data_IF_262399190494
#
_entry.id   IF_262399190494
#
_cell.length_a   1.000
_cell.length_b   1.000
_cell.length_c   1.000
_cell.angle_alpha   90.00
_cell.angle_beta   90.00
_cell.angle_gamma   90.00
#
_symmetry.space_group_name_H-M   'P 1'
#
loop_
_entity.id
_entity.type
_entity.pdbx_description
1 polymer ?
#
# COMPACT_ATOMS: atom_id res chain seq x y z
N UNK A 1 -16.31 -1.27 -19.99
CA UNK A 1 -16.62 -0.76 -18.25
C UNK A 1 -16.44 1.44 -19.05
N UNK A 2 -17.71 2.07 -18.95
CA UNK A 2 -17.11 3.42 -19.45
C UNK A 2 -18.03 4.24 -19.31
N UNK A 3 -17.74 4.83 -18.09
CA UNK A 3 -18.19 5.67 -17.17
C UNK A 3 -17.19 6.21 -16.41
N UNK A 4 -17.69 7.52 -15.71
CA UNK A 4 -16.75 7.73 -14.28
C UNK A 4 -17.05 6.67 -13.24
N UNK A 5 -15.88 6.15 -12.74
CA UNK A 5 -15.20 4.68 -12.15
C UNK A 5 -15.41 5.27 -10.50
N UNK A 6 -16.39 5.16 -9.49
CA UNK A 6 -16.32 5.75 -8.28
C UNK A 6 -15.53 4.96 -7.37
N UNK A 7 -14.64 5.41 -7.06
CA UNK A 7 -13.39 4.80 -5.84
C UNK A 7 -13.91 3.60 -4.95
N UNK A 8 -15.33 4.57 -4.26
CA UNK A 8 -15.96 3.24 -3.37
C UNK A 8 -16.55 2.02 -4.29
N UNK A 9 -16.77 1.65 -5.44
CA UNK A 9 -16.60 0.48 -6.40
C UNK A 9 -15.50 -0.26 -6.10
N UNK A 10 -14.30 0.15 -6.34
CA UNK A 10 -13.04 -0.08 -5.99
C UNK A 10 -12.53 -0.56 -4.82
N UNK A 11 -12.43 0.71 -3.98
CA UNK A 11 -12.35 0.79 -2.70
C UNK A 11 -12.85 1.37 -1.46
N UNK A 12 -12.62 1.10 -0.39
CA UNK A 12 -13.04 1.92 0.73
C UNK A 12 -12.74 3.34 1.22
N UNK A 13 -11.80 3.93 0.27
CA UNK A 13 -10.59 5.00 0.72
C UNK A 13 -11.03 6.49 0.91
N UNK A 14 -12.10 6.08 2.51
CA UNK A 14 -12.18 7.48 2.69
C UNK A 14 -11.28 8.48 3.63
N UNK A 15 -10.22 7.71 3.55
CA UNK A 15 -9.30 8.73 3.84
C UNK A 15 -9.25 10.10 2.99
N UNK A 16 -9.23 9.87 1.78
CA UNK A 16 -9.40 10.51 0.67
C UNK A 16 -10.28 11.95 0.83
N UNK A 17 -11.52 11.75 1.72
CA UNK A 17 -12.67 12.70 2.28
C UNK A 17 -12.20 14.06 3.06
N UNK A 18 -11.35 12.64 4.08
CA UNK A 18 -10.41 13.79 4.87
C UNK A 18 -9.47 14.58 4.73
N UNK A 19 -8.76 13.94 2.94
CA UNK A 19 -7.70 14.81 2.57
C UNK A 19 -8.25 16.06 1.11
N UNK A 20 -9.76 15.85 1.16
CA UNK A 20 -9.86 16.47 0.29
C UNK A 20 -9.58 18.20 0.35
N UNK A 21 -9.77 18.84 1.58
CA UNK A 21 -9.85 20.19 1.71
C UNK A 21 -7.95 20.76 1.77
N UNK A 22 -7.38 19.73 1.76
CA UNK A 22 -6.33 20.34 1.28
C UNK A 22 -5.69 20.70 0.19
N UNK A 23 -6.71 19.54 -1.06
CA UNK A 23 -7.17 20.48 -2.53
C UNK A 23 -7.86 21.60 -2.84
N UNK A 24 -8.38 22.07 -1.88
CA UNK A 24 -8.74 23.92 -2.00
C UNK A 24 -7.45 24.77 -1.65
N UNK A 25 -6.78 24.76 -0.98
CA UNK A 25 -5.37 24.98 -0.76
C UNK A 25 -4.15 25.55 -2.25
N UNK A 26 -4.17 23.73 -2.43
CA UNK A 26 -3.30 23.41 -3.82
C UNK A 26 -4.04 21.80 -4.15
N UNK A 27 -4.93 22.16 -5.49
CA UNK A 27 -4.95 20.93 -6.23
C UNK A 27 -4.27 20.29 -7.12
N UNK A 28 -2.91 19.67 -6.37
CA UNK A 28 -2.16 18.91 -6.88
C UNK A 28 -1.69 17.53 -6.34
N UNK A 29 -1.34 16.40 -6.95
CA UNK A 29 -1.25 15.52 -6.96
C UNK A 29 0.15 15.07 -5.32
N UNK A 30 1.09 16.02 -6.07
CA UNK A 30 2.17 15.96 -4.98
C UNK A 30 1.79 16.29 -3.34
N UNK A 31 0.50 16.91 -3.60
CA UNK A 31 -0.08 17.51 -2.04
C UNK A 31 -0.37 15.70 -1.21
N UNK A 32 -0.36 14.83 -2.18
CA UNK A 32 -1.04 13.38 -1.48
C UNK A 32 0.14 12.78 -0.99
N UNK A 33 1.56 12.92 -2.36
CA UNK A 33 2.44 12.51 -1.81
C UNK A 33 3.42 13.25 -0.72
N UNK A 34 3.08 14.13 -0.44
CA UNK A 34 3.83 14.99 0.50
C UNK A 34 3.54 14.72 1.65
N UNK A 35 1.89 13.95 2.00
CA UNK A 35 1.17 13.72 3.14
C UNK A 35 1.30 12.23 3.32
N UNK A 36 1.11 11.53 2.49
CA UNK A 36 1.76 10.04 2.67
C UNK A 36 3.18 10.08 2.99
N UNK A 37 4.74 10.48 2.80
CA UNK A 37 5.73 10.43 2.79
C UNK A 37 5.78 10.97 4.22
N UNK A 38 5.50 12.16 4.88
CA UNK A 38 5.31 13.11 5.91
C UNK A 38 4.76 12.19 6.84
N UNK A 39 3.53 11.61 7.07
CA UNK A 39 3.00 10.41 7.68
C UNK A 39 3.78 9.47 7.80
N UNK A 40 4.23 9.04 7.27
CA UNK A 40 5.28 7.36 7.08
C UNK A 40 6.51 7.92 7.56
N UNK A 41 7.21 9.16 7.49
CA UNK A 41 8.26 9.27 8.44
C UNK A 41 7.48 9.39 9.89
N UNK A 42 6.70 10.14 10.27
CA UNK A 42 6.03 10.00 11.77
C UNK A 42 5.47 8.98 12.28
N UNK A 43 5.66 7.80 11.67
CA UNK A 43 5.83 6.64 12.11
C UNK A 43 6.98 6.24 12.86
N UNK A 44 8.36 6.38 12.39
CA UNK A 44 9.30 6.67 13.50
C UNK A 44 8.95 7.06 15.00
N UNK A 45 8.99 8.19 14.77
CA UNK A 45 8.40 8.49 16.16
C UNK A 45 7.67 7.84 17.10
N UNK A 46 6.02 7.12 16.52
CA UNK A 46 5.62 6.32 17.08
C UNK A 46 6.37 5.08 17.62
N UNK A 47 7.77 4.12 16.78
CA UNK A 47 8.10 2.99 16.83
C UNK A 47 9.25 3.80 17.61
N UNK A 48 9.84 5.03 18.05
CA UNK A 48 10.59 5.11 19.31
C UNK A 48 10.22 5.25 20.40
N UNK A 49 8.86 6.09 20.19
CA UNK A 49 7.96 5.74 21.65
C UNK A 49 7.62 4.59 22.38
N UNK A 50 7.42 3.74 21.38
CA UNK A 50 6.84 2.22 21.79
C UNK A 50 8.57 1.56 22.21
N UNK A 51 9.61 1.56 21.45
CA UNK A 51 10.97 1.76 22.48
C UNK A 51 11.29 2.28 23.41
N UNK A 52 11.27 3.22 23.57
CA UNK A 52 11.45 3.81 24.56
C UNK A 52 10.96 3.18 25.75
N UNK A 53 9.64 2.97 25.57
CA UNK A 53 8.51 2.33 26.65
C UNK A 53 8.82 0.98 26.73
N UNK A 54 9.23 -0.04 25.73
CA UNK A 54 9.18 -1.13 26.17
C UNK A 54 11.03 -1.81 26.48
N UNK A 55 11.94 -1.13 25.33
CA UNK A 55 13.58 -1.18 25.93
C UNK A 55 13.85 -0.96 27.06
N UNK A 56 13.71 0.58 27.46
CA UNK A 56 13.63 1.29 28.57
C UNK A 56 15.07 2.05 28.17
N UNK A 57 15.66 1.84 26.60
CA UNK A 57 17.41 2.19 26.58
C UNK A 57 17.04 3.03 25.22
N UNK A 58 17.68 4.11 25.09
CA UNK A 58 17.40 5.05 24.26
C UNK A 58 17.94 4.54 22.62
N UNK A 59 19.06 4.16 22.63
CA UNK A 59 20.01 3.83 21.33
C UNK A 59 19.29 2.64 20.90
N UNK A 60 19.01 1.57 21.04
CA UNK A 60 17.95 0.73 21.01
C UNK A 60 16.71 1.38 20.04
N UNK A 61 15.99 2.22 21.36
CA UNK A 61 14.70 2.66 20.74
C UNK A 61 14.88 3.51 18.98
N UNK A 62 16.14 4.14 19.47
CA UNK A 62 16.33 4.70 17.90
C UNK A 62 16.66 4.10 17.27
N UNK A 63 17.55 2.89 16.98
CA UNK A 63 17.71 1.52 15.92
C UNK A 63 16.48 1.18 15.41
N UNK A 64 15.43 0.69 16.27
CA UNK A 64 13.86 0.42 15.60
C UNK A 64 13.32 1.57 15.48
N UNK A 65 13.49 2.51 15.35
CA UNK A 65 13.27 3.56 14.43
C UNK A 65 13.28 4.16 13.04
N UNK A 66 15.04 3.54 13.00
CA UNK A 66 16.02 4.14 11.91
C UNK A 66 15.41 2.88 11.30
N UNK A 67 15.38 1.53 11.91
CA UNK A 67 15.29 0.31 10.89
C UNK A 67 13.29 0.18 10.39
N UNK A 68 12.81 1.20 11.03
CA UNK A 68 11.55 1.11 10.48
C UNK A 68 11.71 1.70 9.22
N UNK A 69 12.32 3.42 9.15
CA UNK A 69 12.72 3.81 8.00
C UNK A 69 13.34 3.33 6.63
N UNK A 70 14.21 2.54 7.15
CA UNK A 70 15.24 1.51 6.21
C UNK A 70 14.58 0.60 5.80
N UNK A 71 13.27 0.25 6.39
CA UNK A 71 12.69 -1.09 5.86
C UNK A 71 12.30 -1.00 4.43
N UNK A 72 12.53 -2.04 3.85
CA UNK A 72 12.71 -1.92 2.60
C UNK A 72 11.33 -2.51 1.46
N UNK A 73 10.13 -3.30 2.10
CA UNK A 73 8.75 -2.99 1.95
C UNK A 73 7.60 -1.77 2.03
N UNK A 74 8.63 -0.59 3.40
CA UNK A 74 8.27 0.58 3.65
C UNK A 74 8.65 1.75 2.44
N UNK A 75 9.68 1.25 1.95
CA UNK A 75 10.37 1.60 0.61
C UNK A 75 9.53 1.85 0.09
N UNK A 76 9.48 0.30 -0.84
CA UNK A 76 8.55 0.75 -2.04
C UNK A 76 7.04 1.42 -1.75
N UNK A 77 6.44 0.84 -0.61
CA UNK A 77 5.06 1.48 -0.75
C UNK A 77 5.04 2.94 -0.82
N UNK A 78 5.86 3.61 -0.31
CA UNK A 78 5.88 5.14 -0.27
C UNK A 78 6.75 5.85 -1.21
N UNK A 79 7.28 4.60 -2.32
CA UNK A 79 7.94 5.51 -3.43
C UNK A 79 7.59 4.98 -4.60
N UNK A 80 5.99 3.92 -4.49
CA UNK A 80 4.87 4.19 -5.51
C UNK A 80 3.76 5.74 -5.00
N UNK A 81 2.68 5.47 -5.76
CA UNK A 81 1.82 5.97 -5.94
C UNK A 81 0.99 6.52 -4.85
N UNK A 82 0.01 6.88 -4.41
CA UNK A 82 -0.54 7.60 -3.19
C UNK A 82 -1.51 6.37 -2.82
N UNK A 83 -1.22 5.96 -1.71
CA UNK A 83 -2.09 4.75 -0.90
C UNK A 83 -2.44 5.35 0.37
N UNK A 84 -3.47 5.49 0.57
CA UNK A 84 -3.99 5.66 2.06
C UNK A 84 -3.88 4.69 3.16
N UNK A 85 -4.05 3.64 2.44
CA UNK A 85 -3.46 2.16 3.32
C UNK A 85 -1.47 2.74 3.60
N UNK A 86 -1.24 3.15 2.76
CA UNK A 86 0.22 3.43 3.45
C UNK A 86 0.09 4.68 4.54
N UNK A 87 -0.44 6.04 4.67
CA UNK A 87 -1.01 6.50 5.62
C UNK A 87 -1.08 6.05 7.01
N UNK A 88 -2.17 4.64 6.59
CA UNK A 88 -2.98 4.46 7.92
C UNK A 88 -1.95 3.21 9.15
N UNK A 89 -0.25 3.04 8.64
CA UNK A 89 1.17 2.50 8.55
C UNK A 89 1.08 3.18 10.01
N UNK A 90 1.34 4.20 9.98
CA UNK A 90 1.47 5.35 11.15
C UNK A 90 0.65 5.37 12.05
N UNK A 91 -0.79 5.85 11.73
CA UNK A 91 -1.84 5.69 12.45
C UNK A 91 -1.68 3.97 13.16
N UNK A 92 -1.52 3.25 12.48
CA UNK A 92 -1.49 1.79 13.62
C UNK A 92 -0.53 1.63 14.82
N UNK A 93 0.46 2.16 14.64
CA UNK A 93 1.84 2.60 15.39
C UNK A 93 1.63 3.50 16.38
N UNK A 94 0.75 4.54 15.98
CA UNK A 94 0.28 5.58 16.97
C UNK A 94 -0.86 5.30 18.00
N UNK A 95 -1.81 4.51 17.12
CA UNK A 95 -3.26 3.57 18.08
C UNK A 95 -2.45 2.57 18.75
N UNK A 96 -1.42 1.54 18.66
CA UNK A 96 -0.86 0.47 19.62
C UNK A 96 -0.34 1.42 20.60
N UNK A 97 0.29 2.66 20.60
CA UNK A 97 1.56 3.24 21.40
C UNK A 97 0.75 3.76 22.43
N UNK A 98 -0.34 4.53 22.00
CA UNK A 98 -1.71 4.71 22.95
C UNK A 98 -2.28 3.39 23.91
N UNK A 99 -3.01 2.91 23.09
CA UNK A 99 -3.85 1.92 23.62
C UNK A 99 -2.25 1.29 24.68
N UNK A 100 -1.39 1.05 24.19
CA UNK A 100 0.06 0.48 25.49
C UNK A 100 0.12 1.37 27.09
N UNK A 101 0.29 2.80 25.94
CA UNK A 101 0.50 3.48 27.68
C UNK A 101 -1.12 4.05 28.04
N UNK A 102 -2.33 3.66 27.69
CA UNK A 102 -3.61 3.28 28.67
C UNK A 102 -4.35 4.61 28.26
N UNK A 103 -3.65 5.67 26.80
CA UNK A 103 -4.05 7.03 26.83
C UNK A 103 -5.59 6.93 25.89
N UNK A 104 -6.68 6.44 26.20
CA UNK A 104 -7.80 5.73 25.21
C UNK A 104 -7.99 6.89 24.27
N UNK A 105 -8.15 8.40 24.69
CA UNK A 105 -8.65 9.15 23.67
C UNK A 105 -7.83 9.56 22.56
N UNK A 106 -6.53 9.17 22.27
CA UNK A 106 -5.84 9.72 20.86
C UNK A 106 -5.50 8.34 20.70
N UNK A 107 -5.89 6.92 21.37
CA UNK A 107 -5.94 5.81 20.43
C UNK A 107 -7.41 6.17 19.88
N UNK A 108 -8.30 5.83 20.20
CA UNK A 108 -9.57 6.28 19.84
C UNK A 108 -9.28 7.41 18.28
N UNK A 109 -8.56 8.20 17.93
CA UNK A 109 -8.38 9.22 17.27
C UNK A 109 -7.72 8.21 16.43
N UNK A 110 -6.73 7.59 16.56
CA UNK A 110 -5.72 7.22 15.28
C UNK A 110 -6.28 5.80 14.86
N UNK A 111 -7.24 5.02 15.89
CA UNK A 111 -7.94 4.12 15.45
C UNK A 111 -9.38 4.05 14.36
N UNK A 112 -9.49 5.53 14.85
CA UNK A 112 -10.80 5.66 13.82
C UNK A 112 -9.81 6.44 12.08
N UNK A 113 -8.74 7.06 12.52
CA UNK A 113 -8.28 7.26 11.19
C UNK A 113 -7.92 6.16 10.78
N UNK A 114 -7.31 5.33 11.25
CA UNK A 114 -6.83 3.65 10.67
C UNK A 114 -8.07 3.16 9.75
N UNK A 115 -9.21 3.34 10.38
CA UNK A 115 -10.34 2.83 9.58
C UNK A 115 -10.94 3.30 8.33
N UNK A 116 -10.14 4.31 8.05
CA UNK A 116 -10.60 4.97 6.82
C UNK A 116 -9.68 5.00 5.71
N UNK A 117 -8.54 4.17 6.22
CA UNK A 117 -7.81 4.12 4.96
C UNK A 117 -8.30 3.05 3.43
N UNK A 118 -8.61 1.75 4.04
CA UNK A 118 -9.28 0.62 3.50
C UNK A 118 -9.93 -0.27 4.39
N UNK A 119 -11.29 -0.93 3.69
CA UNK A 119 -11.93 -1.90 4.07
C UNK A 119 -11.29 -3.38 4.66
N UNK A 120 -10.35 -3.53 4.56
CA UNK A 120 -9.42 -4.16 5.13
C UNK A 120 -8.76 -3.24 6.78
N UNK A 121 -8.70 -2.37 6.99
CA UNK A 121 -8.04 -1.87 7.77
C UNK A 121 -9.28 -2.08 9.48
N UNK A 122 -10.25 -2.18 9.12
CA UNK A 122 -11.30 -2.77 10.07
C UNK A 122 -10.65 -4.27 10.88
N UNK A 123 -10.36 -5.10 10.19
CA UNK A 123 -9.56 -5.90 11.03
C UNK A 123 -7.80 -6.02 12.08
N UNK A 124 -7.36 -5.24 11.26
CA UNK A 124 -6.41 -4.28 12.45
C UNK A 124 -6.73 -3.87 13.31
N UNK A 125 -7.70 -2.59 13.34
CA UNK A 125 -8.53 -2.01 14.28
C UNK A 125 -9.20 -3.15 15.23
N UNK A 126 -9.49 -3.80 14.83
CA UNK A 126 -10.44 -5.45 15.47
C UNK A 126 -9.40 -6.09 16.14
N UNK A 127 -7.98 -6.15 15.96
CA UNK A 127 -7.17 -6.90 16.18
C UNK A 127 -6.81 -6.23 17.55
N UNK A 128 -6.10 -4.73 17.30
CA UNK A 128 -6.22 -4.28 18.83
C UNK A 128 -6.99 -3.84 19.27
N UNK A 129 -8.42 -3.87 19.34
CA UNK A 129 -9.44 -4.53 20.31
C UNK A 129 -9.33 -5.52 21.21
N UNK A 130 -8.78 -6.52 20.34
CA UNK A 130 -8.21 -8.04 20.76
C UNK A 130 -7.32 -7.72 21.80
N UNK A 131 -6.22 -7.21 21.17
CA UNK A 131 -5.07 -7.23 22.20
C UNK A 131 -5.69 -6.26 23.37
N UNK A 132 -6.42 -5.35 23.65
CA UNK A 132 -7.05 -4.79 24.45
C UNK A 132 -7.88 -5.61 25.00
N UNK A 133 -8.38 -7.06 25.29
CA UNK A 133 -9.22 -7.28 25.80
C UNK A 133 -7.95 -8.64 26.37
N UNK A 134 -7.14 -9.14 25.51
CA UNK A 134 -6.07 -10.19 26.04
C UNK A 134 -5.57 -9.73 26.96
N UNK A 135 -4.55 -8.84 26.36
CA UNK A 135 -3.09 -8.39 27.12
C UNK A 135 -3.05 -7.39 28.44
N UNK A 136 -4.51 -6.21 27.75
CA UNK A 136 -4.59 -5.43 28.94
C UNK A 136 -5.66 -5.65 30.03
N UNK A 137 -6.73 -6.54 29.27
CA UNK A 137 -7.73 -6.68 30.30
C UNK A 137 -8.94 -5.46 30.40
N UNK A 138 -8.93 -4.92 29.22
CA UNK A 138 -9.70 -3.97 29.16
C UNK A 138 -10.94 -4.00 28.22
N UNK A 139 -12.13 -4.66 29.09
CA UNK A 139 -13.31 -5.13 28.10
C UNK A 139 -13.85 -4.38 27.81
N UNK A 140 -13.99 -2.92 28.12
CA UNK A 140 -14.75 -1.78 27.92
C UNK A 140 -13.80 -0.87 26.43
N UNK A 141 -12.79 -0.67 26.51
CA UNK A 141 -11.96 -0.66 25.26
C UNK A 141 -11.97 -1.29 24.09
N UNK A 142 -11.80 -2.69 24.29
CA UNK A 142 -11.96 -4.33 23.38
C UNK A 142 -12.58 -4.14 22.84
N UNK A 143 -14.15 -4.32 23.70
CA UNK A 143 -15.15 -4.66 22.71
C UNK A 143 -15.79 -3.75 21.94
N UNK A 144 -15.57 -2.26 22.68
CA UNK A 144 -16.07 -1.05 21.83
C UNK A 144 -15.40 -1.20 20.51
N UNK A 145 -14.02 -1.05 20.64
CA UNK A 145 -12.93 -1.40 19.17
C UNK A 145 -13.20 -2.31 18.38
N UNK A 146 -13.88 -3.34 18.66
CA UNK A 146 -14.20 -4.70 17.87
C UNK A 146 -15.20 -4.28 16.85
N UNK A 147 -16.30 -4.08 17.65
CA UNK A 147 -17.59 -3.51 17.46
C UNK A 147 -17.76 -2.69 16.93
N UNK A 148 -16.86 -1.11 16.99
CA UNK A 148 -16.84 0.18 15.71
C UNK A 148 -16.51 -0.85 15.02
N UNK A 149 -15.22 -1.34 14.32
CA UNK A 149 -15.09 -2.02 13.53
C UNK A 149 -15.32 -2.64 12.83
N UNK A 150 -15.89 -3.98 13.39
CA UNK A 150 -17.16 -4.70 12.41
C UNK A 150 -18.79 -3.71 12.12
N UNK A 151 -18.90 -2.69 12.82
CA UNK A 151 -19.99 -1.79 12.34
C UNK A 151 -19.20 -1.51 11.07
N UNK A 152 -18.38 -0.88 11.22
CA UNK A 152 -17.63 0.34 9.71
C UNK A 152 -17.62 -1.19 8.67
N UNK A 153 -16.52 -2.12 8.71
CA UNK A 153 -16.45 -3.20 7.63
C UNK A 153 -17.94 -3.59 6.81
N UNK A 154 -19.13 -3.51 7.69
CA UNK A 154 -20.38 -3.75 7.63
C UNK A 154 -20.89 -3.21 6.51
N UNK A 155 -20.49 -1.92 6.98
CA UNK A 155 -21.36 -0.53 6.37
C UNK A 155 -20.37 -0.45 4.97
N UNK A 156 -19.51 -0.92 4.70
CA UNK A 156 -18.50 -0.80 3.78
C UNK A 156 -18.98 -1.94 2.67
N UNK A 157 -18.91 -2.85 3.17
CA UNK A 157 -19.11 -4.08 2.33
C UNK A 157 -20.09 -4.31 2.05
N UNK A 158 -21.37 -4.25 2.83
CA UNK A 158 -23.01 -4.06 2.62
C UNK A 158 -23.95 -3.16 1.98
N UNK A 159 -23.07 -1.88 2.09
CA UNK A 159 -24.18 -0.46 1.78
C UNK A 159 -23.07 0.32 0.90
N UNK A 160 -22.03 0.38 1.25
CA UNK A 160 -20.94 1.75 0.89
C UNK A 160 -20.57 1.38 -0.93
N UNK A 161 -19.98 0.31 -0.81
CA UNK A 161 -18.98 -0.47 -2.12
C UNK A 161 -19.95 -1.19 -2.75
N UNK A 162 -21.05 -1.73 -2.33
CA UNK A 162 -22.00 -2.31 -3.37
C UNK A 162 -23.03 -0.69 -4.31
N UNK A 163 -23.89 0.08 -3.42
CA UNK A 163 -24.00 1.23 -3.53
C UNK A 163 -23.14 2.00 -5.15
N UNK A 164 -21.87 2.01 -5.24
CA UNK A 164 -21.28 2.71 -5.84
C UNK A 164 -20.65 2.00 -7.18
N UNK A 165 -21.01 0.29 -6.98
CA UNK A 165 -21.19 -0.34 -8.14
C UNK A 165 -21.93 -0.57 -9.55
N UNK A 166 -21.68 -0.60 -10.36
CA UNK A 166 -23.29 -0.72 -11.42
C UNK A 166 -23.33 -2.26 -10.85
N UNK A 167 -25.11 -2.24 -11.72
CA UNK A 167 -25.50 -3.44 -10.92
C UNK A 167 -25.46 -5.02 -11.58
N UNK A 168 -25.06 -5.60 -10.29
CA UNK A 168 -24.65 -7.27 -10.85
C UNK A 168 -22.81 -7.26 -10.64
N UNK A 169 -22.03 -6.30 -10.74
CA UNK A 169 -20.77 -6.34 -10.51
C UNK A 169 -20.36 -6.93 -9.22
N UNK A 170 -19.54 -8.14 -9.90
CA UNK A 170 -18.56 -8.48 -8.44
C UNK A 170 -17.95 -7.90 -7.64
N UNK A 171 -17.50 -8.05 -6.35
CA UNK A 171 -16.30 -7.07 -6.04
C UNK A 171 -14.92 -7.59 -6.56
N UNK A 172 -13.83 -7.10 -7.15
CA UNK A 172 -12.93 -7.33 -8.31
C UNK A 172 -11.60 -7.98 -7.16
N UNK A 173 -11.82 -8.22 -5.82
CA UNK A 173 -10.95 -9.08 -5.02
C UNK A 173 -11.64 -10.63 -4.89
N UNK A 174 -13.11 -10.87 -5.57
CA UNK A 174 -13.03 -12.25 -5.38
C UNK A 174 -12.08 -12.73 -6.79
N UNK A 175 -11.80 -12.15 -7.75
CA UNK A 175 -11.31 -12.53 -8.62
C UNK A 175 -9.61 -13.73 -7.75
N UNK A 176 -9.47 -12.66 -6.43
CA UNK A 176 -7.77 -12.99 -5.95
C UNK A 176 -8.31 -14.22 -5.44
N UNK A 177 -9.28 -14.61 -4.76
CA UNK A 177 -9.61 -15.99 -4.40
C UNK A 177 -10.70 -17.19 -4.90
N UNK A 178 -10.73 -16.47 -5.91
CA UNK A 178 -11.85 -18.06 -6.66
C UNK A 178 -11.39 -19.22 -6.60
N UNK A 179 -10.12 -19.53 -6.27
CA UNK A 179 -9.52 -21.00 -6.02
C UNK A 179 -10.50 -21.39 -5.15
N UNK A 180 -10.60 -20.69 -3.86
CA UNK A 180 -11.56 -21.12 -2.70
C UNK A 180 -13.76 -21.03 -2.91
N UNK A 181 -13.92 -20.18 -3.66
CA UNK A 181 -15.26 -20.32 -4.36
C UNK A 181 -15.70 -19.15 -4.86
N UNK A 182 -16.66 -19.12 -5.76
CA UNK A 182 -17.59 -18.31 -6.66
C UNK A 182 -18.01 -17.05 -5.96
N UNK A 183 -18.40 -17.67 -4.55
CA UNK A 183 -18.94 -16.26 -3.63
C UNK A 183 -18.18 -16.18 -2.21
N UNK A 184 -18.60 -14.57 -1.53
CA UNK A 184 -17.70 -14.45 -0.69
C UNK A 184 -17.88 -15.25 0.54
N UNK A 185 -19.00 -16.00 0.74
CA UNK A 185 -19.83 -17.07 2.11
C UNK A 185 -19.08 -18.70 1.43
N UNK A 186 -18.57 -18.91 0.02
CA UNK A 186 -18.08 -20.04 -0.53
C UNK A 186 -16.46 -20.31 0.24
N UNK A 187 -15.92 -18.76 -0.62
CA UNK A 187 -14.88 -18.31 0.02
C UNK A 187 -14.50 -18.65 1.20
N UNK A 188 -15.21 -17.98 2.52
CA UNK A 188 -15.52 -18.35 3.90
C UNK A 188 -14.82 -19.51 4.19
N UNK A 189 -16.71 -20.36 3.74
CA UNK A 189 -16.93 -21.50 3.92
C UNK A 189 -15.50 -22.64 3.54
N UNK A 190 -15.18 -22.42 2.84
CA UNK A 190 -13.81 -23.03 2.58
C UNK A 190 -12.83 -23.09 3.41
N UNK A 191 -12.37 -21.56 3.30
CA UNK A 191 -11.10 -21.14 4.49
C UNK A 191 -11.15 -21.81 5.51
N UNK A 192 -12.31 -21.88 6.16
CA UNK A 192 -12.83 -22.62 7.55
C UNK A 192 -12.96 -23.97 7.38
N UNK A 193 -13.91 -24.22 6.64
CA UNK A 193 -14.28 -26.17 6.71
C UNK A 193 -12.96 -27.04 6.07
N UNK A 194 -11.97 -26.49 5.00
CA UNK A 194 -11.04 -27.36 4.20
C UNK A 194 -10.19 -26.78 4.70
N UNK A 195 -9.48 -26.32 5.92
CA UNK A 195 -7.95 -25.79 6.05
C UNK A 195 -6.75 -26.24 5.31
N UNK A 196 -6.89 -27.51 4.68
CA UNK A 196 -5.81 -28.32 4.15
C UNK A 196 -5.54 -27.86 2.91
N UNK A 197 -7.10 -27.41 2.18
CA UNK A 197 -6.74 -26.59 0.69
C UNK A 197 -5.94 -25.34 0.55
N UNK A 198 -5.20 -24.93 1.70
CA UNK A 198 -4.43 -23.87 1.81
C UNK A 198 -3.59 -23.84 2.72
N UNK A 199 -3.42 -24.72 3.98
CA UNK A 199 -2.14 -24.67 4.58
C UNK A 199 -0.91 -25.08 3.38
N UNK A 200 -0.72 -25.63 2.90
CA UNK A 200 -0.13 -26.58 1.99
C UNK A 200 0.55 -25.47 0.84
N UNK A 201 -0.32 -23.89 0.87
CA UNK A 201 0.01 -23.14 0.17
C UNK A 201 0.79 -22.18 0.50
N UNK A 202 0.74 -22.31 2.13
CA UNK A 202 1.60 -21.36 3.13
C UNK A 202 2.82 -21.61 3.20
N UNK A 203 3.10 -23.51 2.96
CA UNK A 203 4.93 -23.91 2.81
C UNK A 203 5.36 -23.77 1.29
N UNK A 204 4.82 -22.91 0.48
CA UNK A 204 5.00 -22.86 -1.26
C UNK A 204 6.85 -22.36 -0.73
N UNK A 205 7.22 -22.52 -1.66
CA UNK A 205 9.08 -21.69 -1.84
C UNK A 205 8.32 -20.61 -1.79
N UNK A 206 8.04 -20.43 -2.76
CA UNK A 206 7.22 -18.55 -3.08
C UNK A 206 7.19 -17.49 -1.78
N UNK A 207 6.02 -18.53 -1.20
CA UNK A 207 5.29 -17.55 -0.03
C UNK A 207 6.74 -17.53 1.01
N UNK A 208 7.50 -18.80 1.52
CA UNK A 208 8.53 -18.57 2.30
C UNK A 208 9.62 -17.94 1.86
N UNK A 209 10.13 -17.77 0.73
CA UNK A 209 10.74 -16.30 0.35
C UNK A 209 10.17 -14.93 0.39
N UNK A 210 8.78 -14.92 0.08
CA UNK A 210 8.45 -13.70 0.60
C UNK A 210 8.35 -13.02 2.16
N UNK A 211 8.44 -14.68 2.89
CA UNK A 211 8.30 -13.91 4.42
C UNK A 211 9.72 -13.74 4.57
N UNK A 212 10.80 -14.29 4.46
CA UNK A 212 11.89 -14.28 4.38
C UNK A 212 12.55 -12.79 4.19
N UNK A 213 12.48 -12.51 2.84
CA UNK A 213 13.00 -11.20 2.27
C UNK A 213 12.09 -9.72 3.63
N UNK A 214 10.22 -10.17 3.69
CA UNK A 214 9.32 -9.16 4.83
C UNK A 214 10.36 -9.40 6.26
N UNK A 215 10.81 -10.24 6.80
CA UNK A 215 11.65 -10.32 8.20
C UNK A 215 12.97 -10.23 8.03
N UNK A 216 13.98 -10.76 7.26
CA UNK A 216 15.14 -10.25 7.16
C UNK A 216 15.78 -8.87 7.22
N UNK A 217 15.38 -7.72 7.08
CA UNK A 217 15.96 -6.45 7.60
C UNK A 217 15.47 -5.99 9.13
N UNK A 218 14.35 -7.09 9.54
CA UNK A 218 14.45 -6.63 10.89
C UNK A 218 14.92 -7.93 11.48
N UNK A 219 15.93 -8.04 10.99
CA UNK A 219 16.57 -9.22 12.36
C UNK A 219 15.73 -10.55 12.32
N UNK A 220 14.93 -10.68 12.03
CA UNK A 220 14.05 -11.88 12.19
C UNK A 220 13.29 -11.74 14.07
N UNK A 221 13.57 -10.86 14.47
CA UNK A 221 12.95 -9.99 15.66
C UNK A 221 11.18 -10.07 15.99
N UNK A 222 10.57 -10.05 14.93
CA UNK A 222 9.17 -10.05 14.51
C UNK A 222 9.01 -11.30 15.76
N UNK A 223 9.49 -12.44 14.80
CA UNK A 223 9.36 -13.93 14.97
C UNK A 223 9.70 -14.09 16.73
N UNK A 224 10.29 -13.43 17.36
CA UNK A 224 10.75 -13.40 19.01
C UNK A 224 9.67 -12.97 19.75
N UNK A 225 8.42 -12.55 19.32
CA UNK A 225 7.06 -11.67 19.89
C UNK A 225 5.62 -12.16 18.70
N UNK A 226 5.94 -13.67 19.09
CA UNK A 226 4.54 -13.66 17.97
C UNK A 226 3.41 -12.94 18.49
N UNK A 227 2.58 -13.29 19.81
CA UNK A 227 1.64 -12.53 19.98
C UNK A 227 1.72 -10.96 19.78
N UNK A 228 2.43 -9.97 19.68
CA UNK A 228 2.03 -8.95 18.84
C UNK A 228 2.22 -9.11 17.28
N UNK A 229 3.03 -10.23 16.81
CA UNK A 229 2.72 -10.02 15.10
C UNK A 229 1.37 -10.62 14.51
N UNK A 230 0.75 -11.58 15.44
CA UNK A 230 -0.41 -11.82 15.36
C UNK A 230 -1.60 -11.00 14.58
N UNK A 231 -1.17 -9.50 15.40
CA UNK A 231 -2.07 -8.64 15.09
C UNK A 231 -2.08 -7.98 13.58
N UNK A 232 -0.44 -8.62 13.07
CA UNK A 232 -0.70 -8.84 11.58
C UNK A 232 -1.55 -9.83 11.00
N UNK A 233 -1.87 -10.90 11.30
CA UNK A 233 -2.05 -11.77 10.89
C UNK A 233 -3.12 -11.68 9.74
N UNK A 234 -4.56 -10.86 10.47
CA UNK A 234 -5.25 -10.78 8.73
C UNK A 234 -5.33 -10.69 7.81
N UNK A 235 -4.16 -9.59 7.04
CA UNK A 235 -3.66 -8.97 6.12
C UNK A 235 -2.60 -10.05 5.73
N UNK A 236 -1.84 -10.60 6.77
CA UNK A 236 -0.77 -11.43 6.11
C UNK A 236 -1.76 -12.91 5.03
N UNK A 237 -2.38 -12.99 6.18
CA UNK A 237 -3.67 -14.00 5.66
C UNK A 237 -4.26 -13.94 4.38
N UNK A 238 -4.56 -12.69 3.91
CA UNK A 238 -5.47 -11.93 2.70
C UNK A 238 -4.32 -12.01 2.02
N UNK A 239 -2.81 -11.70 2.26
CA UNK A 239 -1.66 -11.43 1.51
C UNK A 239 -1.50 -13.08 1.03
N UNK A 240 -1.42 -14.05 1.83
CA UNK A 240 -0.75 -15.71 1.31
C UNK A 240 -1.74 -16.21 0.90
N UNK A 241 -2.95 -16.33 0.70
CA UNK A 241 -4.06 -16.65 0.45
C UNK A 241 -4.27 -16.40 -0.88
N UNK A 242 -4.03 -15.37 -1.20
CA UNK A 242 -4.64 -15.06 -2.95
C UNK A 242 -3.41 -15.35 -3.81
N UNK A 243 -4.25 -15.38 -4.79
CA UNK A 243 -3.49 -16.09 -6.27
C UNK A 243 -3.24 -14.83 -6.92
N UNK A 244 -2.73 -13.51 -7.01
CA UNK A 244 -2.53 -12.49 -7.06
C UNK A 244 -1.10 -12.40 -6.78
N UNK A 245 0.14 -12.28 -7.67
CA UNK A 245 1.80 -12.66 -7.24
C UNK A 245 1.86 -11.20 -6.40
N UNK A 246 1.44 -9.94 -6.83
CA UNK A 246 1.59 -8.85 -6.28
C UNK A 246 1.15 -8.45 -4.88
N UNK A 247 -0.06 -9.50 -4.27
CA UNK A 247 -0.30 -9.29 -2.65
C UNK A 247 0.78 -10.01 -1.73
N UNK A 248 1.65 -10.91 -2.52
CA UNK A 248 2.36 -11.50 -1.50
C UNK A 248 4.40 -11.59 -2.30
N UNK A 249 4.52 -10.15 -2.72
CA UNK A 249 5.35 -9.24 -2.67
C UNK A 249 5.66 -8.31 -2.01
N UNK A 250 6.77 -8.08 -1.03
CA UNK A 250 7.48 -6.92 -0.63
C UNK A 250 7.32 -5.44 -1.98
N UNK A 251 7.50 -5.88 -2.88
CA UNK A 251 7.69 -4.61 -3.91
C UNK A 251 6.64 -3.61 -3.95
N UNK A 252 4.60 -4.12 -3.47
CA UNK A 252 3.92 -3.67 -3.69
C UNK A 252 3.29 -3.09 -2.19
N UNK A 253 2.11 -1.63 -2.44
CA UNK A 253 1.77 -1.45 -0.99
C UNK A 253 0.90 -2.57 -0.10
N UNK A 254 0.76 -3.95 -0.67
CA UNK A 254 0.00 -4.70 0.67
C UNK A 254 0.54 -4.89 1.58
N UNK A 255 2.17 -4.64 1.77
CA UNK A 255 2.87 -4.85 3.39
C UNK A 255 2.27 -4.11 4.20
N UNK A 256 1.69 -2.78 3.70
CA UNK A 256 1.65 -1.79 4.49
C UNK A 256 0.77 -1.26 6.08
N UNK A 257 -0.28 -2.33 6.11
CA UNK A 257 -0.86 -2.82 7.49
C UNK A 257 0.19 -4.17 7.91
N UNK A 258 1.00 -4.76 7.58
CA UNK A 258 1.03 -5.72 8.19
C UNK A 258 2.83 -5.22 8.77
N UNK A 259 3.11 -3.89 7.95
CA UNK A 259 4.56 -3.51 8.56
C UNK A 259 4.30 -2.93 9.91
N UNK A 260 3.50 -2.42 10.17
CA UNK A 260 2.76 -1.56 11.55
C UNK A 260 3.36 -2.75 12.68
N UNK A 261 2.62 -3.69 12.53
CA UNK A 261 2.58 -4.88 13.52
C UNK A 261 3.91 -5.69 13.71
N UNK A 262 4.77 -5.91 12.76
CA UNK A 262 6.14 -6.30 12.19
C UNK A 262 7.08 -5.78 13.24
N UNK A 263 7.07 -4.33 12.84
CA UNK A 263 7.84 -3.36 13.06
C UNK A 263 7.59 -3.13 15.03
N UNK A 264 6.62 -3.63 15.43
CA UNK A 264 6.11 -3.67 16.76
C UNK A 264 6.78 -4.48 16.91
N UNK A 265 6.63 -5.89 16.80
CA UNK A 265 6.68 -6.70 17.40
C UNK A 265 8.24 -7.22 17.05
N UNK A 266 8.89 -6.49 16.23
CA UNK A 266 10.71 -6.20 16.49
C UNK A 266 11.32 -5.37 17.88
N UNK A 267 10.11 -4.70 17.88
CA UNK A 267 10.84 -4.06 18.93
C UNK A 267 10.35 -5.00 20.08
N UNK A 268 9.48 -5.55 20.89
CA UNK A 268 9.24 -6.93 21.92
C UNK A 268 9.84 -7.65 21.73
N UNK A 269 10.42 -7.97 20.47
CA UNK A 269 11.34 -9.75 20.19
C UNK A 269 12.82 -8.72 20.45
N UNK A 270 13.43 -7.73 20.23
CA UNK A 270 14.66 -6.96 20.92
C UNK A 270 14.13 -7.45 22.19
N UNK A 271 13.42 -6.89 22.71
CA UNK A 271 13.28 -6.71 24.25
C UNK A 271 13.29 -8.06 25.18
N UNK A 272 12.76 -8.69 24.57
CA UNK A 272 12.71 -10.69 24.93
C UNK A 272 14.07 -11.18 24.41
N UNK A 273 14.98 -10.86 23.48
CA UNK A 273 15.85 -11.18 23.26
C UNK A 273 17.24 -10.87 23.83
N UNK A 274 16.86 -9.31 24.48
CA UNK A 274 17.93 -8.73 25.24
C UNK A 274 17.49 -9.68 26.95
N UNK A 275 16.78 -9.56 27.64
CA UNK A 275 16.53 -10.05 28.57
C UNK A 275 16.66 -11.58 28.29
N UNK A 276 17.09 -12.12 27.38
CA UNK A 276 17.39 -13.57 27.66
C UNK A 276 19.14 -13.76 27.52
N UNK A 277 20.21 -12.55 26.87
CA UNK A 277 20.98 -12.41 26.43
C UNK A 277 21.98 -11.75 27.46
N UNK A 278 21.31 -10.82 28.37
CA UNK A 278 21.80 -9.38 28.98
C UNK A 278 22.19 -10.25 30.33
N UNK A 279 21.91 -11.15 30.99
CA UNK A 279 22.32 -12.08 32.35
C UNK A 279 24.03 -12.66 32.00
N UNK A 280 23.72 -13.24 30.14
CA UNK A 280 25.57 -13.88 30.33
C UNK A 280 25.97 -13.01 29.64
N UNK A 281 25.64 -11.74 28.96
CA UNK A 281 27.09 -11.16 28.11
C UNK A 281 27.35 -9.76 28.65
N UNK A 282 26.51 -9.36 29.87
CA UNK A 282 26.51 -7.86 31.07
C UNK A 282 26.71 -6.65 29.74
N UNK A 283 27.56 -6.05 29.79
CA UNK A 283 28.02 -4.95 29.11
C UNK A 283 27.96 -5.16 27.53
N UNK A 284 28.50 -6.10 27.29
CA UNK A 284 28.38 -6.47 25.74
C UNK A 284 27.09 -6.26 24.94
N UNK A 285 26.42 -6.64 25.85
CA UNK A 285 24.58 -6.84 25.27
C UNK A 285 24.34 -6.57 24.16
N UNK A 286 23.98 -4.49 24.23
CA UNK A 286 23.95 -3.77 23.83
C UNK A 286 24.75 -3.81 22.61
N UNK A 287 25.93 -3.61 22.71
CA UNK A 287 26.41 -3.69 21.17
C UNK A 287 26.39 -4.75 20.19
N UNK A 288 26.45 -5.64 20.87
CA UNK A 288 26.28 -7.16 19.98
C UNK A 288 24.77 -7.24 19.44
N UNK A 289 23.71 -6.65 20.07
CA UNK A 289 22.33 -6.43 19.60
C UNK A 289 21.80 -5.05 18.27
N UNK A 290 22.96 -4.02 18.69
CA UNK A 290 23.46 -3.69 17.83
C UNK A 290 23.45 -3.78 16.50
N UNK A 291 24.92 -4.53 16.77
CA UNK A 291 25.58 -5.44 15.16
C UNK A 291 24.65 -6.51 15.11
N UNK A 292 23.70 -6.97 15.39
CA UNK A 292 23.39 -7.92 15.00
C UNK A 292 21.65 -7.17 14.01
N UNK A 293 21.30 -6.58 14.73
CA UNK A 293 20.22 -5.82 13.90
C UNK A 293 20.82 -5.08 12.74
N UNK A 294 21.89 -4.37 12.98
CA UNK A 294 22.20 -3.73 11.45
C UNK A 294 22.91 -4.46 10.30
N UNK A 295 23.45 -6.14 10.88
CA UNK A 295 23.61 -6.57 9.84
C UNK A 295 22.39 -7.55 9.00
N UNK A 296 21.12 -7.47 10.05
CA UNK A 296 20.36 -7.81 9.09
C UNK A 296 19.46 -6.71 8.51
N UNK A 297 19.49 -5.70 9.07
CA UNK A 297 18.82 -4.50 8.21
C UNK A 297 19.89 -3.95 7.27
N UNK A 298 21.27 -4.15 7.13
CA UNK A 298 22.20 -4.13 6.26
C UNK A 298 21.90 -5.36 4.90
N UNK A 299 21.97 -6.36 5.07
CA UNK A 299 21.72 -7.38 4.18
C UNK A 299 20.60 -7.24 3.70
N UNK A 300 19.29 -7.22 4.74
CA UNK A 300 18.04 -6.71 3.68
C UNK A 300 17.72 -5.47 2.86
N UNK A 301 18.43 -4.09 3.30
CA UNK A 301 18.54 -3.33 2.44
C UNK A 301 19.27 -3.27 1.41
N UNK A 302 20.49 -4.04 1.58
CA UNK A 302 21.13 -4.25 0.24
C UNK A 302 21.07 -4.86 -1.03
N UNK A 303 20.35 -6.39 -0.20
CA UNK A 303 19.38 -7.18 -1.16
C UNK A 303 18.39 -6.19 -2.08
N UNK A 304 17.22 -6.04 -1.42
CA UNK A 304 15.47 -5.16 -1.57
C UNK A 304 15.67 -4.37 -1.79
N UNK A 305 16.30 -3.19 -1.11
CA UNK A 305 16.00 -1.53 -0.98
C UNK A 305 15.81 -1.15 -2.40
N UNK A 306 15.09 -0.20 -2.44
CA UNK A 306 14.77 0.27 -4.15
C UNK A 306 15.55 1.59 -4.41
N UNK A 307 16.10 1.84 -2.75
CA UNK A 307 17.36 3.08 -2.54
C UNK A 307 18.63 3.10 -3.70
N UNK A 308 19.16 4.18 -3.91
CA UNK A 308 20.66 4.68 -5.02
C UNK A 308 21.64 3.51 -4.14
N UNK A 309 22.26 3.03 -4.92
CA UNK A 309 23.15 2.27 -4.46
C UNK A 309 23.29 1.06 -4.11
N UNK A 310 21.89 0.10 -4.19
CA UNK A 310 21.65 -0.90 -3.23
C UNK A 310 21.35 -2.10 -4.72
N UNK A 311 21.71 -3.69 -4.41
CA UNK A 311 21.34 -4.20 -5.53
C UNK A 311 20.13 -4.30 -6.60
N UNK A 312 19.08 -4.03 -5.87
CA UNK A 312 17.91 -3.85 -6.75
C UNK A 312 17.33 -2.36 -6.82
N UNK A 313 18.60 -1.43 -6.85
CA UNK A 313 18.11 -0.07 -7.08
C UNK A 313 17.52 0.51 -8.06
N UNK A 314 16.39 1.12 -7.58
CA UNK A 314 15.14 1.52 -8.78
C UNK A 314 15.67 2.63 -9.20
N UNK A 315 16.95 3.16 -10.13
CA UNK A 315 17.39 4.46 -10.88
C UNK A 315 16.32 5.12 -11.65
N UNK A 316 15.24 4.72 -11.91
CA UNK A 316 14.31 5.03 -12.87
C UNK A 316 13.92 6.36 -12.85
N UNK A 317 13.29 6.90 -11.28
CA UNK A 317 13.60 8.45 -10.94
C UNK A 317 14.01 9.47 -10.95
N UNK A 318 15.56 9.07 -11.25
CA UNK A 318 16.65 9.69 -10.98
C UNK A 318 17.36 9.69 -12.59
N UNK A 319 17.30 8.81 -13.25
CA UNK A 319 17.77 8.28 -14.74
C UNK A 319 16.78 8.57 -15.91
N UNK A 320 16.00 8.53 -15.67
CA UNK A 320 14.94 8.22 -16.95
C UNK A 320 14.09 9.19 -16.40
N UNK A 321 14.77 10.73 -17.19
CA UNK A 321 14.17 12.03 -17.33
C UNK A 321 13.51 11.83 -18.48
N UNK A 322 11.85 11.73 -18.46
CA UNK A 322 11.28 11.75 -19.89
C UNK A 322 11.80 12.99 -20.40
N UNK A 323 12.37 12.92 -21.73
CA UNK A 323 12.81 13.77 -22.89
C UNK A 323 11.96 15.05 -22.57
N UNK A 324 10.94 14.30 -22.36
CA UNK A 324 9.68 15.97 -22.15
C UNK A 324 8.90 16.11 -20.95
N UNK A 325 9.49 15.69 -19.86
CA UNK A 325 9.00 15.74 -18.21
C UNK A 325 8.42 17.71 -18.52
N UNK A 326 9.33 18.58 -18.67
CA UNK A 326 9.03 20.07 -19.31
C UNK A 326 8.13 20.28 -20.65
N UNK A 327 8.05 19.56 -21.28
CA UNK A 327 7.21 19.54 -22.38
C UNK A 327 5.91 18.55 -22.30
N UNK A 328 5.69 17.79 -21.20
CA UNK A 328 4.58 17.01 -21.16
C UNK A 328 4.09 17.93 -20.20
N UNK A 329 4.19 18.79 -18.98
CA UNK A 329 3.27 20.01 -18.29
C UNK A 329 3.23 21.04 -18.93
N UNK A 330 3.95 21.67 -20.24
CA UNK A 330 3.55 22.12 -21.25
C UNK A 330 2.60 21.95 -22.04
N UNK A 331 2.56 20.40 -22.48
CA UNK A 331 1.36 19.74 -23.58
C UNK A 331 0.63 19.91 -22.90
N UNK A 332 0.07 19.22 -21.24
CA UNK A 332 -0.98 19.37 -20.72
C UNK A 332 -1.57 20.55 -20.13
N UNK A 333 -1.05 21.65 -20.18
CA UNK A 333 -1.28 23.37 -20.26
C UNK A 333 -1.88 23.66 -21.42
N UNK A 334 -1.44 23.12 -22.68
CA UNK A 334 -1.84 23.61 -24.05
C UNK A 334 -3.51 22.73 -24.65
N UNK A 335 -3.63 21.71 -23.87
CA UNK A 335 -4.59 21.46 -23.94
C UNK A 335 -6.14 21.65 -23.25
N UNK A 336 -6.93 22.13 -24.07
CA UNK A 336 -8.08 22.09 -23.46
C UNK A 336 -8.43 21.56 -21.66
N UNK A 337 -8.76 22.32 -20.73
CA UNK A 337 -8.58 22.00 -19.44
C UNK A 337 -10.02 20.86 -19.41
N UNK A 338 -11.11 20.84 -20.17
CA UNK A 338 -11.87 20.18 -19.57
C UNK A 338 -12.09 18.86 -20.73
N UNK A 339 -11.02 18.81 -21.54
CA UNK A 339 -11.19 17.60 -22.72
C UNK A 339 -10.53 16.41 -21.84
N UNK A 340 -11.39 15.76 -22.29
CA UNK A 340 -11.11 13.94 -22.00
C UNK A 340 -10.01 13.04 -22.21
N UNK A 341 -8.85 12.10 -21.78
CA UNK A 341 -7.89 12.04 -22.50
C UNK A 341 -7.74 10.67 -22.00
N UNK A 342 -7.56 9.79 -22.91
CA UNK A 342 -6.78 8.44 -22.75
C UNK A 342 -4.98 8.48 -22.69
N UNK A 343 -4.64 8.27 -21.86
CA UNK A 343 -3.13 7.85 -22.17
C UNK A 343 -2.28 6.48 -21.40
N UNK A 344 -1.52 6.15 -21.88
CA UNK A 344 -0.43 5.30 -21.32
C UNK A 344 -0.63 5.09 -19.72
N UNK A 345 0.25 4.33 -19.13
CA UNK A 345 0.37 4.68 -17.69
C UNK A 345 1.29 5.46 -17.12
N UNK A 346 2.88 5.57 -17.44
CA UNK A 346 3.72 6.27 -17.07
C UNK A 346 3.32 7.99 -17.50
N UNK A 347 2.96 8.12 -18.54
CA UNK A 347 2.15 9.52 -18.79
C UNK A 347 0.84 10.13 -18.42
N UNK A 348 0.11 8.94 -17.58
CA UNK A 348 -1.22 9.34 -17.25
C UNK A 348 -1.29 10.41 -15.31
N UNK A 349 0.14 10.34 -15.13
CA UNK A 349 0.08 11.15 -13.90
C UNK A 349 0.20 12.64 -14.13
N UNK A 350 0.32 13.02 -15.25
CA UNK A 350 0.50 14.19 -15.50
C UNK A 350 -0.58 15.14 -16.19
N UNK A 351 -1.75 14.25 -16.05
CA UNK A 351 -2.68 14.64 -17.50
C UNK A 351 -3.94 14.26 -15.90
N UNK A 352 -3.84 13.89 -14.84
CA UNK A 352 -4.72 13.10 -13.34
C UNK A 352 -5.24 14.45 -13.12
N UNK A 353 -5.23 15.71 -13.48
CA UNK A 353 -6.12 16.91 -13.04
C UNK A 353 -7.62 16.74 -13.72
N UNK A 354 -7.71 16.50 -14.52
CA UNK A 354 -8.38 16.08 -15.55
C UNK A 354 -9.68 15.18 -15.12
N UNK A 355 -10.76 16.01 -15.28
CA UNK A 355 -12.36 14.99 -14.95
C UNK A 355 -12.78 13.97 -15.27
N UNK A 356 -12.58 13.80 -16.68
CA UNK A 356 -12.16 12.52 -17.55
C UNK A 356 -10.86 12.08 -18.00
N UNK A 357 -10.35 10.99 -17.66
CA UNK A 357 -9.06 10.31 -17.60
C UNK A 357 -9.42 8.74 -17.83
N UNK A 358 -8.79 8.32 -19.23
CA UNK A 358 -8.88 6.80 -19.13
C UNK A 358 -7.13 6.38 -19.48
N UNK A 359 -7.59 4.76 -19.01
CA UNK A 359 -6.09 4.28 -18.94
C UNK A 359 -6.05 3.83 -20.63
N UNK A 360 -4.75 4.08 -21.53
CA UNK A 360 -5.16 3.59 -23.22
C UNK A 360 -4.89 2.28 -22.56
N UNK A 361 -5.79 1.51 -23.62
CA UNK A 361 -6.62 1.65 -24.53
C UNK A 361 -8.04 1.73 -24.32
N UNK A 362 -8.20 1.92 -23.15
CA UNK A 362 -9.91 2.50 -22.90
C UNK A 362 -9.84 3.90 -23.51
N UNK A 363 -10.86 4.28 -23.85
CA UNK A 363 -11.10 5.62 -24.18
C UNK A 363 -11.20 6.25 -25.99
N UNK A 364 -10.33 4.99 -26.59
CA UNK A 364 -10.34 4.84 -27.77
C UNK A 364 -11.86 5.02 -28.47
N UNK A 365 -12.26 5.95 -28.89
CA UNK A 365 -13.56 6.37 -29.22
C UNK A 365 -14.26 7.67 -28.65
N UNK A 366 -13.78 7.73 -27.49
CA UNK A 366 -14.78 8.52 -26.60
C UNK A 366 -14.09 10.23 -26.21
N UNK A 367 -12.92 9.47 -26.22
CA UNK A 367 -11.66 10.60 -25.46
C UNK A 367 -11.68 11.46 -26.38
N UNK A 368 -11.46 13.05 -26.01
CA UNK A 368 -11.25 14.01 -27.08
C UNK A 368 -9.47 13.74 -27.12
N UNK A 369 -8.54 13.47 -26.54
CA UNK A 369 -7.25 13.38 -26.92
C UNK A 369 -6.68 11.99 -26.50
N UNK A 370 -6.11 11.25 -27.47
CA UNK A 370 -5.13 10.41 -27.25
C UNK A 370 -4.07 10.44 -27.08
N UNK A 371 -3.12 10.16 -25.78
CA UNK A 371 -1.71 10.52 -25.16
C UNK A 371 -0.91 9.76 -25.13
N UNK A 372 -0.09 9.23 -25.94
CA UNK A 372 0.49 7.60 -25.89
C UNK A 372 2.16 7.61 -25.85
N UNK A 373 2.69 6.77 -24.88
CA UNK A 373 4.04 6.83 -25.31
C UNK A 373 4.15 5.40 -25.77
N UNK A 374 5.01 4.87 -26.83
CA UNK A 374 5.07 3.68 -27.93
C UNK A 374 5.86 2.89 -26.70
N UNK A 375 6.99 3.21 -26.16
CA UNK A 375 7.72 2.38 -25.42
C UNK A 375 7.24 2.45 -24.04
N UNK A 376 6.01 2.46 -23.83
CA UNK A 376 5.30 2.17 -22.70
C UNK A 376 5.49 0.89 -21.83
N UNK A 377 4.71 0.78 -20.41
CA UNK A 377 4.23 -0.53 -20.02
C UNK A 377 2.72 -0.39 -20.90
N UNK A 378 2.92 -2.54 -21.30
CA UNK A 378 1.70 -2.68 -21.76
C UNK A 378 0.87 -2.57 -21.05
N UNK A 379 0.69 -1.84 -19.52
CA UNK A 379 -0.69 -1.79 -18.78
C UNK A 379 -2.35 -1.61 -19.45
N UNK A 380 -2.82 -2.77 -19.02
CA UNK A 380 -4.42 -2.79 -20.17
C UNK A 380 -4.06 -3.63 -21.59
N UNK A 381 -3.33 -3.85 -21.59
CA UNK A 381 -3.14 -5.40 -22.81
C UNK A 381 -2.79 -6.64 -22.04
N UNK A 382 -3.28 -7.38 -22.55
CA UNK A 382 -2.39 -8.85 -22.85
C UNK A 382 -1.22 -9.02 -23.16
N UNK A 383 -0.27 -8.32 -24.04
CA UNK A 383 1.13 -8.23 -24.50
C UNK A 383 1.95 -7.13 -24.97
N UNK A 384 2.88 -6.37 -24.80
CA UNK A 384 3.41 -5.78 -25.40
C UNK A 384 3.46 -5.53 -27.24
N UNK A 385 3.26 -6.73 -28.02
CA UNK A 385 2.79 -6.55 -29.04
C UNK A 385 1.38 -6.11 -29.30
N UNK A 386 0.36 -6.65 -28.71
CA UNK A 386 -0.88 -5.86 -28.84
C UNK A 386 -1.24 -4.40 -28.45
N UNK A 387 0.05 -3.99 -27.60
CA UNK A 387 -0.68 -2.86 -27.54
C UNK A 387 0.61 -1.93 -28.28
N UNK A 388 1.66 -2.30 -29.10
CA UNK A 388 1.96 -2.26 -30.46
C UNK A 388 1.38 -2.20 -31.63
N UNK A 389 0.57 -3.14 -31.58
CA UNK A 389 -1.25 -3.41 -32.95
C UNK A 389 -1.95 -2.23 -32.48
N UNK A 390 -1.99 -1.82 -31.62
CA UNK A 390 -2.99 -0.89 -31.03
C UNK A 390 -2.74 0.51 -31.94
N UNK A 391 -1.70 0.63 -31.15
CA UNK A 391 -0.66 1.83 -31.67
C UNK A 391 -0.39 1.75 -32.79
N UNK A 392 -0.09 1.14 -34.06
CA UNK A 392 -0.30 0.80 -35.33
C UNK A 392 -1.51 0.84 -36.14
N UNK A 393 -2.62 0.69 -35.16
CA UNK A 393 -4.08 0.73 -36.19
C UNK A 393 -4.37 2.08 -35.68
N UNK A 394 -3.84 3.08 -34.42
CA UNK A 394 -4.37 4.12 -34.47
C UNK A 394 -3.58 5.35 -35.66
N UNK A 395 -2.54 4.91 -35.69
CA UNK A 395 -1.66 5.96 -36.54
C UNK A 395 -2.49 5.87 -38.00
N UNK A 396 -3.39 4.97 -38.42
CA UNK A 396 -4.15 4.94 -39.48
C UNK A 396 -5.74 5.21 -39.21
N UNK A 397 -6.11 5.07 -37.96
CA UNK A 397 -7.49 5.78 -37.95
C UNK A 397 -7.99 7.03 -38.43
N UNK A 398 -8.61 6.93 -39.13
CA UNK A 398 -9.20 8.31 -40.16
C UNK A 398 -10.52 9.13 -38.66
N UNK A 399 -10.56 8.53 -37.74
CA UNK A 399 -10.98 9.61 -36.26
C UNK A 399 -10.60 10.36 -35.62
N UNK A 400 -9.05 10.07 -36.09
CA UNK A 400 -8.00 11.02 -35.23
C UNK A 400 -6.97 11.61 -36.21
N UNK A 401 -6.15 13.12 -35.51
CA UNK A 401 -5.57 13.69 -36.25
C UNK A 401 -4.10 13.12 -35.52
N UNK A 402 -3.23 13.01 -35.90
CA UNK A 402 -1.81 13.17 -35.10
C UNK A 402 -1.42 14.80 -34.99
N UNK A 403 -1.43 15.69 -33.72
CA UNK A 403 -1.47 17.43 -33.59
C UNK A 403 -0.16 16.70 -33.25
N UNK A 404 0.69 16.33 -32.80
CA UNK A 404 1.99 16.21 -31.88
C UNK A 404 2.92 14.83 -32.14
N UNK A 405 4.20 14.52 -31.75
CA UNK A 405 5.02 13.63 -31.93
C UNK A 405 6.10 14.24 -31.45
N UNK A 406 6.75 14.10 -30.75
CA UNK A 406 8.18 14.07 -29.88
C UNK A 406 9.01 12.95 -29.24
N UNK A 407 9.82 12.30 -29.85
CA UNK A 407 10.44 11.07 -29.52
C UNK A 407 9.69 10.04 -29.78
N UNK A 408 9.34 9.36 -28.50
CA UNK A 408 8.43 8.12 -28.38
C UNK A 408 6.60 8.56 -27.99
N UNK A 409 6.32 9.87 -27.68
CA UNK A 409 4.72 10.42 -27.51
C UNK A 409 4.36 11.31 -28.23
N UNK A 410 3.25 10.40 -28.80
CA UNK A 410 2.74 10.84 -29.67
C UNK A 410 1.03 11.25 -29.10
N UNK A 411 0.55 12.72 -29.58
CA UNK A 411 -0.86 13.03 -29.14
C UNK A 411 -1.91 13.03 -30.43
N UNK A 412 -2.86 12.45 -30.36
CA UNK A 412 -3.78 12.35 -31.45
C UNK A 412 -5.17 13.24 -30.80
N UNK A 413 -5.79 14.20 -31.59
CA UNK A 413 -7.07 14.52 -31.11
C UNK A 413 -7.89 13.82 -32.43
N UNK A 414 -9.23 13.42 -31.29
CA UNK A 414 -10.30 12.86 -32.24
C UNK A 414 -10.95 14.35 -32.69
N UNK A 415 -11.13 13.72 -34.33
CA UNK A 415 -12.05 14.41 -35.12
C UNK A 415 -13.38 15.10 -34.85
N UNK A 416 -13.96 16.10 -35.00
CA UNK A 416 -14.67 17.18 -34.31
C UNK A 416 -14.99 17.38 -32.36
N UNK A 417 -13.53 17.11 -32.02
CA UNK A 417 -13.30 17.11 -30.45
C UNK A 417 -13.70 18.85 -30.84
N UNK A 418 -14.40 19.34 -29.36
CA UNK A 418 -14.05 21.22 -29.36
C UNK A 418 -12.41 21.73 -29.13
N UNK A 419 -12.03 22.89 -29.51
CA UNK A 419 -10.80 23.39 -29.76
C UNK A 419 -10.36 24.03 -28.34
#
# INVERSE_FOLDING_TARGET
LYGEVSRFSIHADTMLILLAPLYWIVASPYVLLAVQVLAVAAGAIGIYLIGKAALHHRGLALLSAFTYLMFPPLQYAVGSEFHSETVTTSCLIFAFYFLYTRRYWPFAVFALLSLTGKETMAFMVAMLGIYALWTKRDWRVGLATIGISGVWFYVLLWYLMPSARSDGAAHFALSYYSQFGGTPAQIFSTLVLKPWTWIANLLRPDQALYLFYFFLPTALLPLLSPLIFLLALPELMLNMLSNDPAMHSIQFQYTSSIIPFACIAMVFGLARLRAWIAPHLGSRTVPILVVYCLIGLAIGTWVWSPLPGMREANLTPFTTHLPAGKDLDKLSRSLPKNASVSTTDHLSPHFSERENIYPFPQGIGDADYLIIKDDDDPLGFSSWDAMQQQILELRTDPRYNRIYQYGTVEVYQKVGAAS
#
